data_IF_199627294286
#
_entry.id   IF_199627294286
#
_cell.length_a   1.000
_cell.length_b   1.000
_cell.length_c   1.000
_cell.angle_alpha   90.00
_cell.angle_beta   90.00
_cell.angle_gamma   90.00
#
_symmetry.space_group_name_H-M   'P 1'
#
loop_
_entity.id
_entity.type
_entity.pdbx_description
1 polymer ?
#
# COMPACT_ATOMS: atom_id res chain seq x y z
N UNK A 1 -5.97 -2.87 10.09
CA UNK A 1 -4.76 -2.58 9.99
C UNK A 1 -4.55 -1.56 9.34
N UNK A 2 -5.58 -1.04 8.81
CA UNK A 2 -5.51 0.20 7.71
C UNK A 2 -6.52 1.69 8.43
N UNK A 3 -7.12 1.32 9.34
CA UNK A 3 -8.28 2.78 9.67
C UNK A 3 -8.00 4.27 10.00
N UNK A 4 -6.47 4.19 10.02
CA UNK A 4 -5.46 4.99 10.19
C UNK A 4 -5.16 6.12 9.20
N UNK A 5 -5.03 5.34 8.13
CA UNK A 5 -4.13 5.71 6.57
C UNK A 5 -4.77 7.41 6.52
N UNK A 6 -5.97 7.64 6.68
CA UNK A 6 -6.48 8.85 5.73
C UNK A 6 -6.04 9.59 6.63
N UNK A 7 -6.06 9.62 8.49
CA UNK A 7 -5.13 10.73 9.16
C UNK A 7 -3.15 10.89 8.75
N UNK A 8 -2.81 9.27 8.26
CA UNK A 8 -1.76 9.69 8.18
C UNK A 8 -1.19 10.48 7.08
N UNK A 9 -2.13 10.45 6.25
CA UNK A 9 -2.18 10.55 4.37
C UNK A 9 -2.23 12.63 4.17
N UNK A 10 -3.29 12.97 5.50
CA UNK A 10 -3.65 14.23 5.68
C UNK A 10 -2.60 15.05 6.51
N UNK A 11 -1.88 14.29 7.48
CA UNK A 11 -0.72 14.99 7.96
C UNK A 11 0.67 15.02 7.09
N UNK A 12 0.41 14.25 6.56
CA UNK A 12 2.05 14.18 5.80
C UNK A 12 1.67 13.96 4.23
N UNK A 13 1.61 15.25 3.77
CA UNK A 13 0.91 15.18 2.14
C UNK A 13 2.24 14.67 1.58
N UNK A 14 3.27 14.91 1.34
CA UNK A 14 4.29 13.88 0.76
C UNK A 14 4.55 12.71 0.61
N UNK A 15 3.91 12.04 1.35
CA UNK A 15 3.37 10.55 1.43
C UNK A 15 3.07 9.42 1.01
N UNK A 16 2.98 8.42 0.34
CA UNK A 16 2.44 7.61 -0.93
C UNK A 16 2.03 6.53 -0.04
N UNK A 17 0.76 6.22 -0.37
CA UNK A 17 0.10 4.61 0.22
C UNK A 17 1.53 4.03 -0.90
N UNK A 18 2.23 2.65 -0.08
CA UNK A 18 1.84 1.26 -1.21
C UNK A 18 1.29 0.47 -0.80
N UNK A 19 0.92 -0.42 -1.95
CA UNK A 19 -0.21 -1.35 -1.78
C UNK A 19 0.03 -2.55 -2.90
N UNK A 20 -0.81 -3.29 -3.07
CA UNK A 20 -1.23 -4.31 -4.26
C UNK A 20 -1.61 -3.36 -5.22
N UNK A 21 -1.81 -4.22 -6.42
CA UNK A 21 -3.26 -3.30 -7.27
C UNK A 21 -4.67 -3.89 -6.62
N UNK A 22 -4.89 -5.01 -5.68
CA UNK A 22 -6.23 -5.41 -5.20
C UNK A 22 -6.04 -4.49 -4.11
N UNK A 23 -5.13 -4.44 -3.65
CA UNK A 23 -5.37 -3.18 -2.13
C UNK A 23 -5.75 -1.95 -2.65
N UNK A 24 -5.46 -1.58 -3.70
CA UNK A 24 -5.81 0.20 -4.57
C UNK A 24 -7.22 0.12 -4.32
N UNK A 25 -7.72 -0.63 -5.27
CA UNK A 25 -9.08 -0.84 -5.12
C UNK A 25 -9.94 0.01 -4.08
N UNK A 26 -9.40 -1.05 -2.63
CA UNK A 26 -10.04 -1.63 -1.68
C UNK A 26 -9.74 0.03 -0.62
N UNK A 27 -8.91 0.84 -0.74
CA UNK A 27 -8.06 1.58 0.19
C UNK A 27 -9.03 2.93 -0.59
N UNK A 28 -9.35 2.91 -2.18
CA UNK A 28 -10.30 3.88 -2.56
C UNK A 28 -11.55 3.66 -2.19
N UNK A 29 -12.25 2.44 -2.45
CA UNK A 29 -13.51 2.10 -1.42
C UNK A 29 -13.93 2.42 -0.54
N UNK A 30 -13.37 1.84 0.34
CA UNK A 30 -13.61 1.63 2.00
C UNK A 30 -12.75 2.93 2.40
N UNK A 31 -11.87 3.30 2.12
CA UNK A 31 -11.37 4.74 2.93
C UNK A 31 -11.13 5.87 2.06
N UNK A 32 -11.37 5.88 1.00
CA UNK A 32 -11.96 7.32 0.10
C UNK A 32 -10.66 7.64 -0.04
N UNK A 33 -9.23 7.18 -0.01
CA UNK A 33 -7.89 7.42 -0.22
C UNK A 33 -7.72 8.19 -1.98
N UNK A 34 -7.23 8.84 -2.20
CA UNK A 34 -7.14 9.56 -3.46
C UNK A 34 -6.21 9.03 -4.44
N UNK A 35 -6.62 8.44 -5.50
CA UNK A 35 -6.19 7.53 -6.08
C UNK A 35 -4.40 8.00 -6.71
N UNK A 36 -3.74 9.13 -6.39
CA UNK A 36 -2.99 9.89 -7.39
C UNK A 36 -1.94 9.81 -5.57
N UNK A 37 -2.85 9.15 -4.46
CA UNK A 37 -1.90 8.96 -3.55
C UNK A 37 -0.99 7.64 -3.09
N UNK A 38 -1.51 6.45 -3.88
CA UNK A 38 -1.68 5.11 -4.52
C UNK A 38 -0.55 4.58 -5.20
N UNK A 39 0.73 4.23 -4.45
CA UNK A 39 1.53 3.34 -5.48
C UNK A 39 1.43 2.05 -5.36
N UNK A 40 0.92 1.30 -6.36
CA UNK A 40 1.01 0.03 -6.71
C UNK A 40 2.12 -1.16 -7.06
N UNK A 41 2.21 -1.91 -6.30
CA UNK A 41 3.52 -3.02 -6.44
C UNK A 41 3.08 -4.27 -6.78
N UNK A 42 4.07 -4.90 -7.62
CA UNK A 42 3.67 -6.58 -7.84
C UNK A 42 4.31 -7.19 -7.16
N UNK A 43 4.50 -8.46 -7.54
CA UNK A 43 4.60 -9.38 -7.13
C UNK A 43 6.36 -9.69 -6.84
N UNK A 44 7.44 -9.77 -6.17
CA UNK A 44 8.82 -9.17 -6.09
C UNK A 44 9.49 -7.91 -6.45
N UNK A 45 8.54 -7.09 -6.44
CA UNK A 45 8.63 -5.47 -6.79
C UNK A 45 9.62 -5.21 -5.03
N UNK A 46 10.58 -4.00 -6.07
CA UNK A 46 11.58 -3.98 -5.34
C UNK A 46 11.48 -1.89 -4.27
N UNK A 47 11.85 -1.80 -3.54
CA UNK A 47 11.59 -0.09 -3.56
C UNK A 47 13.13 -0.06 -2.11
N UNK A 48 13.90 0.81 -2.96
CA UNK A 48 14.74 1.11 -2.73
C UNK A 48 14.26 2.47 -1.45
N UNK A 49 14.72 2.75 -0.27
CA UNK A 49 14.69 3.69 1.07
C UNK A 49 15.59 4.48 1.83
N UNK A 50 17.07 4.43 0.53
CA UNK A 50 18.34 4.95 0.70
C UNK A 50 19.11 4.09 2.16
N UNK A 51 19.40 3.28 1.43
CA UNK A 51 20.23 2.17 1.94
C UNK A 51 19.94 1.01 2.61
N UNK A 52 18.43 0.70 2.20
CA UNK A 52 17.82 -0.12 2.91
C UNK A 52 16.93 -0.76 1.11
N UNK A 53 16.61 -1.65 1.04
CA UNK A 53 15.38 -2.40 0.04
C UNK A 53 14.41 -2.92 0.86
N UNK A 54 13.56 -2.64 0.02
CA UNK A 54 12.30 -3.46 0.51
C UNK A 54 11.46 -4.51 -0.51
N UNK A 55 11.21 -5.93 -0.51
CA UNK A 55 11.03 -6.52 -1.06
C UNK A 55 9.11 -6.84 -1.09
N UNK A 56 8.75 -6.91 -2.00
CA UNK A 56 6.86 -6.76 -1.87
C UNK A 56 6.63 -8.14 -2.15
N UNK A 57 6.15 -9.43 -1.01
CA UNK A 57 6.20 -10.73 -1.49
C UNK A 57 4.25 -10.71 -1.67
N UNK A 58 3.67 -11.30 -2.50
CA UNK A 58 2.10 -11.34 -2.59
C UNK A 58 1.82 -12.36 -1.83
N UNK A 59 0.98 -12.30 -1.08
CA UNK A 59 0.19 -13.93 0.04
C UNK A 59 -1.26 -13.93 -0.08
N UNK A 60 -1.75 -13.34 -1.42
CA UNK A 60 -3.36 -13.60 -1.20
C UNK A 60 -4.02 -15.28 -0.68
N UNK A 61 -4.74 -14.50 -0.13
CA UNK A 61 -6.03 -15.70 0.92
C UNK A 61 -5.21 -15.81 2.18
N UNK A 62 -4.25 -14.76 2.55
CA UNK A 62 -3.39 -15.39 3.67
C UNK A 62 -3.66 -14.31 4.46
N UNK A 63 -4.82 -13.45 5.17
CA UNK A 63 -6.40 -14.33 4.90
C UNK A 63 -7.23 -13.62 3.90
N UNK A 64 -6.75 -12.38 3.21
CA UNK A 64 -7.37 -11.08 2.62
C UNK A 64 -6.87 -11.29 1.26
N UNK A 65 -7.52 -11.15 0.07
CA UNK A 65 -7.37 -11.17 -1.22
C UNK A 65 -5.86 -10.14 -1.72
N UNK A 66 -5.55 -8.86 -0.66
CA UNK A 66 -4.80 -7.95 -1.08
C UNK A 66 -3.54 -8.27 -0.34
N UNK A 67 -3.67 -9.08 0.23
CA UNK A 67 -2.25 -9.60 1.73
C UNK A 67 -1.01 -9.65 1.06
N UNK A 68 -0.28 -8.68 1.28
CA UNK A 68 1.37 -9.02 0.74
C UNK A 68 2.06 -8.50 2.14
N UNK A 69 3.12 -9.25 1.69
CA UNK A 69 4.66 -8.95 3.02
C UNK A 69 5.47 -8.04 2.32
N UNK A 70 6.77 -7.89 3.39
CA UNK A 70 7.87 -7.20 2.92
C UNK A 70 8.73 -7.93 3.89
#
# INVERSE_FOLDING_TARGET
HSGSIPAVLARYPEASLVCTPKGKAMFIDLLHVAQERIVTVGDGDTIDLGGRTLQFVHAPWVHWPETMLT
#
